data_IF_622990451236
#
_entry.id   IF_622990451236
#
_cell.length_a   1.000
_cell.length_b   1.000
_cell.length_c   1.000
_cell.angle_alpha   90.00
_cell.angle_beta   90.00
_cell.angle_gamma   90.00
#
_symmetry.space_group_name_H-M   'P 1'
#
loop_
_entity.id
_entity.type
_entity.pdbx_description
1 polymer ?
#
# COMPACT_ATOMS: atom_id res chain seq x y z
N UNK A 1 14.97 -27.25 -24.28
CA UNK A 1 16.35 -27.18 -24.49
C UNK A 1 17.54 -27.49 -23.33
N UNK A 2 16.79 -27.61 -21.99
CA UNK A 2 17.94 -28.12 -20.51
C UNK A 2 17.70 -29.58 -21.34
N UNK A 3 17.41 -30.81 -21.61
CA UNK A 3 17.71 -32.08 -22.03
C UNK A 3 18.38 -31.82 -23.42
N UNK A 4 18.39 -31.24 -24.15
CA UNK A 4 18.86 -30.91 -25.49
C UNK A 4 20.46 -30.59 -25.39
N UNK A 5 20.88 -29.66 -24.11
CA UNK A 5 21.77 -29.13 -24.03
C UNK A 5 22.56 -30.52 -22.85
N UNK A 6 21.54 -31.11 -21.88
CA UNK A 6 22.49 -32.35 -21.41
C UNK A 6 23.11 -33.25 -22.27
N UNK A 7 22.21 -33.40 -23.41
CA UNK A 7 22.70 -34.55 -24.44
C UNK A 7 24.05 -34.04 -24.92
N UNK A 8 24.02 -32.73 -25.20
CA UNK A 8 25.57 -32.23 -26.16
C UNK A 8 26.54 -32.31 -25.10
N UNK A 9 26.08 -31.87 -23.71
CA UNK A 9 27.24 -32.44 -22.26
C UNK A 9 27.86 -33.55 -22.55
N UNK A 10 26.61 -34.61 -22.59
CA UNK A 10 27.59 -36.17 -22.44
C UNK A 10 28.04 -36.39 -23.58
N UNK A 11 28.10 -36.01 -25.13
CA UNK A 11 28.63 -35.86 -26.04
C UNK A 11 29.75 -35.62 -25.86
N UNK A 12 30.07 -34.37 -25.90
CA UNK A 12 31.42 -33.80 -25.40
C UNK A 12 32.12 -34.41 -24.36
N UNK A 13 31.66 -34.69 -23.49
CA UNK A 13 32.50 -35.60 -22.50
C UNK A 13 32.97 -37.05 -22.57
N UNK A 14 32.15 -37.34 -23.77
CA UNK A 14 32.36 -39.17 -24.07
C UNK A 14 33.82 -38.58 -25.55
N UNK A 15 33.65 -37.49 -25.71
CA UNK A 15 34.88 -37.22 -26.88
C UNK A 15 36.27 -36.80 -25.76
N UNK A 16 36.24 -36.30 -24.56
CA UNK A 16 37.17 -35.70 -24.02
C UNK A 16 37.67 -37.35 -22.79
N UNK A 17 37.48 -37.95 -22.88
CA UNK A 17 37.36 -39.56 -22.84
C UNK A 17 38.12 -39.97 -23.53
N UNK A 18 37.78 -40.06 -24.46
CA UNK A 18 38.40 -40.90 -25.85
C UNK A 18 39.74 -40.37 -26.49
N UNK A 19 39.94 -38.92 -25.93
CA UNK A 19 40.84 -38.75 -26.34
C UNK A 19 42.46 -39.01 -24.80
N UNK A 20 41.92 -39.29 -24.03
CA UNK A 20 42.28 -40.08 -22.93
C UNK A 20 43.25 -41.37 -22.99
N UNK A 21 41.96 -42.26 -23.50
CA UNK A 21 42.54 -43.44 -23.44
C UNK A 21 43.26 -43.90 -24.66
N UNK A 22 44.72 -43.60 -25.26
CA UNK A 22 44.71 -43.92 -26.30
C UNK A 22 45.53 -45.83 -26.02
N UNK A 23 44.50 -47.15 -25.79
CA UNK A 23 45.05 -47.91 -25.64
C UNK A 23 45.07 -48.41 -27.10
N UNK A 24 46.79 -48.92 -27.39
CA UNK A 24 46.74 -49.58 -28.67
C UNK A 24 45.92 -50.91 -29.48
N UNK A 25 45.49 -51.71 -28.65
CA UNK A 25 44.11 -52.99 -28.74
C UNK A 25 42.73 -52.64 -29.24
N UNK A 26 42.25 -51.20 -28.62
CA UNK A 26 40.74 -51.11 -28.74
C UNK A 26 40.39 -50.86 -30.76
N UNK A 27 41.38 -50.68 -31.76
CA UNK A 27 41.39 -50.38 -33.14
C UNK A 27 40.73 -51.40 -33.79
N UNK A 28 40.13 -52.71 -32.93
CA UNK A 28 39.38 -53.70 -33.53
C UNK A 28 37.53 -53.62 -33.04
N UNK A 29 36.79 -52.24 -32.38
CA UNK A 29 35.91 -52.27 -31.50
C UNK A 29 35.50 -50.96 -31.54
N UNK A 30 35.77 -50.03 -32.71
CA UNK A 30 35.09 -48.92 -33.04
C UNK A 30 33.57 -48.67 -32.55
N UNK A 31 32.93 -47.92 -31.48
CA UNK A 31 31.83 -47.53 -31.27
C UNK A 31 31.27 -46.97 -32.73
N UNK A 32 30.31 -47.28 -33.18
CA UNK A 32 29.74 -46.66 -34.12
C UNK A 32 30.11 -44.56 -33.94
N UNK A 33 29.95 -44.07 -35.17
CA UNK A 33 29.95 -42.59 -35.23
C UNK A 33 29.38 -41.67 -34.01
N UNK A 34 29.48 -41.86 -33.09
CA UNK A 34 28.38 -40.71 -32.33
C UNK A 34 27.85 -39.91 -32.98
N UNK A 35 26.41 -39.24 -33.57
CA UNK A 35 26.06 -38.53 -34.39
C UNK A 35 25.95 -37.53 -32.88
N UNK A 36 26.26 -36.78 -33.76
CA UNK A 36 26.29 -35.20 -32.61
C UNK A 36 24.36 -34.42 -32.09
N UNK A 37 24.38 -34.51 -31.10
CA UNK A 37 23.00 -34.22 -30.67
C UNK A 37 22.33 -32.93 -31.24
N UNK A 38 21.19 -32.99 -30.98
CA UNK A 38 20.32 -31.85 -31.71
C UNK A 38 21.12 -30.49 -30.72
N UNK A 39 21.37 -29.21 -31.52
CA UNK A 39 21.76 -27.74 -31.05
C UNK A 39 23.32 -27.46 -31.28
N UNK A 40 23.72 -26.87 -31.00
CA UNK A 40 25.34 -26.07 -31.16
C UNK A 40 25.39 -25.20 -29.91
N UNK A 41 26.75 -25.24 -30.32
CA UNK A 41 27.30 -24.04 -29.14
C UNK A 41 27.52 -23.15 -29.50
N UNK A 42 27.24 -21.44 -29.37
CA UNK A 42 27.90 -20.57 -30.14
C UNK A 42 28.98 -19.91 -29.16
N UNK A 43 29.94 -19.14 -29.33
CA UNK A 43 30.42 -17.95 -28.59
C UNK A 43 29.81 -16.03 -29.23
N UNK A 44 29.70 -15.55 -28.15
CA UNK A 44 28.93 -13.91 -28.54
C UNK A 44 30.46 -13.06 -28.67
N UNK A 45 31.47 -13.31 -28.62
CA UNK A 45 32.97 -12.98 -28.50
C UNK A 45 33.12 -11.71 -26.98
N UNK A 46 32.39 -11.85 -26.55
CA UNK A 46 32.52 -11.29 -24.94
C UNK A 46 32.58 -12.12 -23.78
N UNK A 47 33.11 -13.50 -24.41
CA UNK A 47 33.00 -14.45 -23.17
C UNK A 47 31.78 -15.36 -22.82
N UNK A 48 30.88 -15.43 -23.63
CA UNK A 48 29.58 -15.67 -23.11
C UNK A 48 29.53 -16.61 -24.40
N UNK A 49 29.22 -18.07 -23.70
CA UNK A 49 28.70 -20.13 -24.26
C UNK A 49 26.87 -19.65 -24.51
N UNK A 50 26.85 -19.88 -25.70
CA UNK A 50 25.19 -19.69 -25.80
C UNK A 50 25.06 -21.39 -26.49
N UNK A 51 23.85 -22.11 -25.96
CA UNK A 51 23.39 -23.00 -26.38
C UNK A 51 22.14 -22.78 -27.13
N UNK A 52 21.92 -23.15 -28.67
CA UNK A 52 20.75 -22.90 -29.14
C UNK A 52 20.04 -24.27 -30.61
N UNK A 53 19.23 -24.36 -29.99
CA UNK A 53 18.14 -25.07 -30.83
C UNK A 53 18.15 -24.74 -32.63
N UNK A 54 17.97 -23.10 -32.39
CA UNK A 54 17.59 -22.70 -33.56
C UNK A 54 18.78 -22.81 -34.84
N UNK A 55 17.95 -23.14 -36.26
CA UNK A 55 19.03 -22.78 -37.14
C UNK A 55 19.23 -21.10 -38.04
N UNK A 56 19.00 -20.21 -37.25
CA UNK A 56 18.77 -18.89 -37.61
C UNK A 56 19.48 -18.36 -35.75
N UNK A 57 20.86 -18.11 -35.96
CA UNK A 57 21.17 -17.44 -34.73
C UNK A 57 21.52 -16.30 -35.06
N UNK A 58 21.38 -15.38 -33.94
CA UNK A 58 21.47 -14.13 -33.83
C UNK A 58 23.14 -14.02 -35.02
N UNK A 59 23.17 -12.39 -35.40
CA UNK A 59 24.08 -12.31 -36.38
C UNK A 59 25.58 -11.77 -35.80
N UNK A 60 25.64 -11.75 -34.31
CA UNK A 60 26.69 -11.66 -33.39
C UNK A 60 27.37 -12.55 -32.95
N UNK A 61 26.87 -14.57 -33.06
CA UNK A 61 26.80 -15.29 -32.84
C UNK A 61 28.11 -16.09 -33.54
N UNK A 62 28.75 -16.10 -33.04
CA UNK A 62 29.70 -17.41 -34.12
C UNK A 62 29.84 -18.73 -33.09
N UNK A 63 29.66 -20.01 -34.55
CA UNK A 63 29.51 -21.18 -34.27
C UNK A 63 30.83 -21.60 -33.60
N UNK A 64 30.80 -22.74 -31.92
CA UNK A 64 31.83 -23.56 -31.71
C UNK A 64 31.88 -24.50 -31.86
N UNK A 65 32.78 -25.01 -32.61
CA UNK A 65 33.18 -26.07 -32.87
C UNK A 65 33.20 -27.48 -31.79
N UNK A 66 32.59 -28.77 -32.14
CA UNK A 66 32.69 -30.00 -31.13
C UNK A 66 34.40 -29.54 -30.53
N UNK A 67 35.02 -29.81 -31.96
CA UNK A 67 36.83 -29.95 -31.51
C UNK A 67 37.63 -28.92 -30.15
N UNK A 68 37.26 -27.46 -30.56
CA UNK A 68 37.36 -26.29 -29.99
C UNK A 68 36.95 -26.46 -28.38
N UNK A 69 35.39 -27.00 -28.43
CA UNK A 69 35.00 -27.19 -27.07
C UNK A 69 35.61 -28.31 -26.00
N UNK A 70 35.90 -29.02 -27.37
CA UNK A 70 36.75 -30.55 -26.35
C UNK A 70 38.23 -29.91 -25.82
N UNK A 71 38.87 -29.43 -26.44
CA UNK A 71 40.25 -29.04 -26.12
C UNK A 71 40.31 -27.93 -25.11
N UNK A 72 39.00 -26.64 -25.22
CA UNK A 72 39.17 -25.89 -24.26
C UNK A 72 38.86 -27.17 -22.63
N UNK A 73 37.72 -27.72 -22.73
CA UNK A 73 37.16 -28.30 -21.49
C UNK A 73 38.68 -29.25 -21.28
N UNK A 74 38.89 -29.75 -22.30
CA UNK A 74 40.36 -30.41 -21.69
C UNK A 74 41.45 -30.39 -20.84
N UNK A 75 41.53 -28.44 -20.81
CA UNK A 75 41.95 -27.60 -20.10
C UNK A 75 42.14 -27.46 -18.69
N UNK A 76 40.37 -27.63 -18.39
CA UNK A 76 39.67 -27.19 -17.16
C UNK A 76 39.70 -28.43 -16.24
N UNK A 77 40.11 -28.51 -15.09
CA UNK A 77 39.57 -28.97 -13.79
C UNK A 77 38.05 -29.31 -13.83
N UNK A 78 37.51 -30.02 -12.92
CA UNK A 78 36.37 -30.91 -12.78
C UNK A 78 35.04 -29.48 -12.45
N UNK A 79 35.64 -28.58 -11.86
CA UNK A 79 35.03 -27.72 -10.83
C UNK A 79 34.47 -26.78 -12.12
N UNK A 80 35.80 -25.96 -12.99
CA UNK A 80 35.76 -25.56 -13.74
C UNK A 80 34.89 -25.78 -14.55
N UNK A 81 35.13 -26.86 -15.33
CA UNK A 81 34.12 -27.63 -16.60
C UNK A 81 32.59 -27.60 -16.24
N UNK A 82 32.21 -27.75 -14.77
CA UNK A 82 30.55 -27.47 -13.61
C UNK A 82 30.31 -26.26 -14.02
N UNK A 83 31.25 -25.24 -14.05
CA UNK A 83 30.75 -23.90 -14.25
C UNK A 83 30.66 -23.33 -14.98
N UNK A 84 31.20 -24.12 -16.54
CA UNK A 84 31.28 -23.33 -17.79
C UNK A 84 29.74 -23.83 -18.18
N UNK A 85 29.39 -25.40 -18.12
CA UNK A 85 28.00 -26.19 -18.55
C UNK A 85 27.20 -25.15 -17.41
N UNK A 86 27.14 -24.63 -16.44
CA UNK A 86 26.38 -24.06 -15.64
C UNK A 86 26.33 -22.73 -15.88
N UNK A 87 27.26 -21.84 -16.95
CA UNK A 87 27.03 -20.61 -17.29
C UNK A 87 26.45 -20.30 -18.54
N UNK A 88 26.42 -22.09 -19.33
CA UNK A 88 26.07 -21.40 -21.04
C UNK A 88 24.64 -21.13 -20.90
N UNK A 89 24.63 -20.06 -22.10
CA UNK A 89 22.80 -19.34 -21.81
C UNK A 89 21.92 -20.14 -23.11
N UNK A 90 20.83 -20.48 -22.60
CA UNK A 90 20.14 -20.80 -23.40
C UNK A 90 19.36 -20.05 -24.17
N UNK A 91 19.30 -19.58 -25.72
CA UNK A 91 19.25 -19.08 -26.42
C UNK A 91 19.87 -17.49 -26.10
N UNK A 92 20.72 -17.59 -25.53
CA UNK A 92 21.18 -15.86 -25.02
C UNK A 92 20.14 -15.35 -23.83
N UNK A 93 19.63 -16.13 -23.39
CA UNK A 93 18.58 -15.57 -22.69
C UNK A 93 18.75 -15.87 -20.80
N UNK A 94 18.64 -17.04 -20.83
CA UNK A 94 19.05 -18.15 -19.17
C UNK A 94 19.99 -18.80 -19.15
N UNK A 95 21.15 -18.62 -17.94
CA UNK A 95 21.84 -19.35 -18.18
C UNK A 95 20.99 -21.18 -17.45
N UNK A 96 21.85 -22.41 -18.10
CA UNK A 96 21.54 -23.34 -17.75
C UNK A 96 21.15 -23.67 -16.07
N UNK A 97 22.59 -22.81 -15.00
CA UNK A 97 22.26 -22.77 -13.68
C UNK A 97 20.91 -22.39 -13.12
N UNK A 98 20.64 -21.23 -14.14
CA UNK A 98 18.89 -20.40 -13.24
C UNK A 98 17.50 -21.04 -14.05
N UNK A 99 17.53 -22.00 -15.05
CA UNK A 99 16.82 -22.70 -15.51
C UNK A 99 17.04 -24.45 -14.34
N UNK A 100 17.86 -25.14 -14.34
CA UNK A 100 17.44 -26.17 -13.47
C UNK A 100 17.51 -25.91 -11.88
N UNK A 101 17.80 -24.49 -11.16
CA UNK A 101 17.36 -24.33 -9.96
C UNK A 101 15.92 -24.04 -10.11
N UNK A 102 15.47 -23.16 -10.54
CA UNK A 102 14.29 -23.04 -11.27
C UNK A 102 12.96 -24.39 -11.19
N UNK A 103 13.70 -25.29 -12.41
CA UNK A 103 13.13 -26.59 -12.29
C UNK A 103 13.43 -27.72 -10.82
N UNK A 104 14.21 -27.27 -9.95
CA UNK A 104 14.37 -28.26 -9.33
C UNK A 104 13.70 -27.77 -8.03
N UNK A 105 13.32 -26.00 -7.66
CA UNK A 105 12.51 -25.48 -6.84
C UNK A 105 11.16 -26.18 -7.34
N UNK A 106 10.60 -26.27 -8.72
CA UNK A 106 9.70 -26.49 -8.69
C UNK A 106 8.82 -28.09 -8.56
N UNK A 107 9.71 -28.76 -9.07
CA UNK A 107 9.41 -30.40 -8.66
C UNK A 107 10.05 -30.36 -6.68
N UNK A 108 10.55 -29.67 -6.26
CA UNK A 108 10.53 -30.07 -5.17
C UNK A 108 9.03 -29.28 -4.73
N UNK A 109 8.51 -27.91 -4.95
CA UNK A 109 7.17 -27.27 -4.26
C UNK A 109 6.04 -28.43 -5.14
N UNK A 110 6.33 -28.97 -6.20
CA UNK A 110 5.52 -29.72 -6.51
C UNK A 110 4.97 -30.93 -6.01
N UNK A 111 6.18 -32.09 -5.39
CA UNK A 111 6.27 -32.60 -4.99
C UNK A 111 5.47 -33.03 -3.16
N UNK A 112 6.24 -31.66 -2.89
CA UNK A 112 5.25 -30.70 -1.71
C UNK A 112 3.59 -30.87 -1.72
N UNK A 113 3.52 -30.21 -2.33
CA UNK A 113 1.87 -29.75 -2.58
C UNK A 113 1.28 -31.36 -3.05
N UNK A 114 1.66 -32.11 -3.84
CA UNK A 114 0.65 -33.27 -4.20
C UNK A 114 0.70 -34.17 -2.70
N UNK A 115 1.57 -34.16 -2.14
CA UNK A 115 1.40 -34.83 -0.75
C UNK A 115 0.05 -34.05 0.02
N UNK A 116 0.07 -33.49 0.18
CA UNK A 116 -1.39 -32.71 0.68
C UNK A 116 -2.79 -32.63 0.46
N UNK A 117 -3.79 -31.88 0.94
CA UNK A 117 -5.01 -31.97 0.81
C UNK A 117 -5.13 -31.11 -0.52
N UNK A 118 -6.02 -30.27 -1.44
CA UNK A 118 -5.84 -29.17 -2.24
C UNK A 118 -6.57 -28.07 -1.86
N UNK A 119 -7.77 -28.27 -1.01
CA UNK A 119 -8.38 -26.99 -0.46
C UNK A 119 -7.35 -26.94 1.16
N UNK A 120 -6.45 -27.37 1.40
CA UNK A 120 -5.97 -27.35 2.79
C UNK A 120 -5.84 -25.76 2.87
N UNK A 121 -5.33 -24.77 3.73
CA UNK A 121 -5.07 -23.96 4.21
C UNK A 121 -3.19 -23.81 4.18
N UNK A 122 -2.57 -24.71 4.27
CA UNK A 122 -1.16 -25.31 4.23
C UNK A 122 -1.19 -24.85 2.28
N UNK A 123 -1.86 -25.29 1.32
CA UNK A 123 -1.79 -25.02 -0.36
C UNK A 123 -2.43 -23.44 -0.46
N UNK A 124 -4.16 -23.30 0.15
CA UNK A 124 -4.80 -22.22 -0.55
C UNK A 124 -3.57 -20.72 -0.23
N UNK A 125 -2.56 -20.49 0.96
CA UNK A 125 -2.42 -19.62 1.58
C UNK A 125 -1.12 -19.70 0.31
N UNK A 126 -0.21 -20.53 -0.48
CA UNK A 126 0.31 -20.39 -1.32
C UNK A 126 0.44 -19.78 -2.62
N UNK A 127 -1.40 -20.36 -3.25
CA UNK A 127 -2.22 -19.71 -4.28
C UNK A 127 -2.35 -17.96 -4.46
N UNK A 128 -1.51 -17.27 -5.39
CA UNK A 128 -1.80 -16.14 -5.54
C UNK A 128 -3.19 -15.50 -5.65
N UNK A 129 -4.04 -16.07 -6.68
CA UNK A 129 -5.41 -15.78 -6.40
C UNK A 129 -6.23 -16.11 -5.75
N UNK A 130 -6.18 -17.17 -4.74
CA UNK A 130 -6.93 -16.98 -2.92
C UNK A 130 -6.09 -16.10 -2.46
N UNK A 131 -5.12 -15.63 -2.27
CA UNK A 131 -4.69 -14.45 -1.36
C UNK A 131 -5.44 -13.55 -1.71
N UNK A 132 -5.22 -13.11 -3.25
CA UNK A 132 -5.80 -11.63 -3.57
C UNK A 132 -7.12 -11.56 -3.33
N UNK A 133 -8.08 -12.72 -3.62
CA UNK A 133 -9.46 -12.52 -3.66
C UNK A 133 -9.96 -12.60 -2.16
N UNK A 134 -9.18 -13.71 -0.70
CA UNK A 134 -9.20 -13.40 0.51
C UNK A 134 -9.19 -11.61 0.91
N UNK A 135 -7.92 -11.33 0.27
CA UNK A 135 -7.75 -9.25 0.80
C UNK A 135 -9.09 -9.08 -0.06
N UNK A 136 -9.63 -8.98 -1.07
CA UNK A 136 -10.60 -8.24 -1.86
C UNK A 136 -11.84 -8.38 -0.48
N UNK A 137 -12.12 -10.29 -0.24
CA UNK A 137 -13.32 -10.40 0.76
C UNK A 137 -13.15 -9.76 1.80
N UNK A 138 -11.88 -9.38 2.35
CA UNK A 138 -11.18 -8.60 3.93
C UNK A 138 -12.18 -7.42 3.82
N UNK A 139 -11.39 -6.70 2.71
CA UNK A 139 -11.53 -5.45 2.41
C UNK A 139 -13.15 -5.25 2.28
N UNK A 140 -14.02 -5.71 1.86
CA UNK A 140 -15.09 -5.43 1.52
C UNK A 140 -15.79 -5.63 2.80
N UNK A 141 -15.46 -6.49 3.70
CA UNK A 141 -15.97 -6.72 4.97
C UNK A 141 -15.53 -5.92 6.22
N UNK A 142 -14.50 -4.95 5.75
CA UNK A 142 -14.20 -4.05 6.35
C UNK A 142 -14.28 -2.83 6.06
N UNK A 143 -15.04 -2.38 5.30
CA UNK A 143 -15.88 -1.50 4.58
C UNK A 143 -17.11 -1.26 5.30
N UNK A 144 -17.55 -2.97 5.32
CA UNK A 144 -18.94 -3.27 6.09
C UNK A 144 -18.87 -2.57 7.73
N UNK A 145 -17.74 -3.45 8.19
CA UNK A 145 -17.72 -2.62 9.45
C UNK A 145 -17.42 -1.35 10.01
N UNK A 146 -16.63 -0.66 8.71
CA UNK A 146 -16.35 0.80 8.59
C UNK A 146 -17.62 1.97 8.54
N UNK A 147 -18.91 1.19 8.39
CA UNK A 147 -20.25 1.82 8.07
C UNK A 147 -20.96 2.18 6.06
N UNK A 148 -20.50 1.29 5.66
CA UNK A 148 -20.68 1.01 4.17
C UNK A 148 -21.25 0.62 3.88
N UNK A 149 -22.51 1.04 3.28
CA UNK A 149 -24.00 0.34 2.82
C UNK A 149 -24.01 0.08 1.27
N UNK A 150 -23.33 0.44 0.51
CA UNK A 150 -23.00 0.22 -0.62
C UNK A 150 -22.57 -0.96 -1.15
N UNK A 151 -22.96 -1.26 -2.27
CA UNK A 151 -22.63 -2.89 -2.88
C UNK A 151 -21.10 -2.77 -2.75
N UNK A 152 -20.09 -3.20 -2.70
CA UNK A 152 -18.61 -3.48 -2.42
C UNK A 152 -18.49 -4.49 -3.90
N UNK A 153 -17.77 -4.17 -4.87
CA UNK A 153 -17.21 -5.34 -5.70
C UNK A 153 -15.94 -5.56 -5.66
N UNK A 154 -15.35 -7.23 -5.31
CA UNK A 154 -14.61 -7.51 -5.29
C UNK A 154 -13.49 -7.69 -6.42
N UNK A 155 -13.34 -6.29 -6.58
CA UNK A 155 -12.34 -6.27 -8.07
C UNK A 155 -10.90 -6.22 -7.75
N UNK A 156 -10.09 -6.55 -9.14
CA UNK A 156 -8.43 -5.69 -8.91
C UNK A 156 -8.21 -4.20 -8.50
N UNK A 157 -9.29 -3.54 -9.17
CA UNK A 157 -8.88 -2.39 -9.01
C UNK A 157 -9.98 -1.68 -7.77
N UNK A 158 -10.26 -2.15 -7.28
CA UNK A 158 -11.12 -2.06 -5.75
C UNK A 158 -10.07 -1.00 -5.13
N UNK A 159 -8.66 -0.92 -4.49
CA UNK A 159 -7.82 0.16 -3.86
C UNK A 159 -7.61 1.61 -4.94
N UNK A 160 -8.17 0.95 -6.08
CA UNK A 160 -8.08 2.30 -7.11
C UNK A 160 -9.10 3.77 -7.47
N UNK A 161 -10.61 3.08 -6.37
CA UNK A 161 -11.79 3.62 -5.97
C UNK A 161 -12.92 2.87 -6.98
N UNK A 162 -12.97 1.75 -7.66
CA UNK A 162 -13.89 1.03 -8.63
C UNK A 162 -15.17 1.45 -8.23
N UNK A 163 -15.29 1.46 -7.03
CA UNK A 163 -16.64 0.60 -5.93
C UNK A 163 -17.72 2.23 -6.20
N UNK A 164 -18.40 2.27 -6.07
CA UNK A 164 -19.39 3.58 -5.66
C UNK A 164 -20.11 3.32 -4.49
N UNK A 165 -19.78 4.59 -3.79
CA UNK A 165 -20.08 4.74 -2.26
C UNK A 165 -20.83 6.74 -2.47
N UNK A 166 -21.79 6.65 -1.49
CA UNK A 166 -22.10 8.24 -1.19
C UNK A 166 -21.58 8.93 -0.42
N UNK A 167 -21.33 10.52 -0.51
CA UNK A 167 -20.15 10.94 0.31
C UNK A 167 -20.61 11.03 1.10
N UNK A 168 -21.87 10.58 2.59
CA UNK A 168 -21.63 10.40 3.69
C UNK A 168 -21.56 8.95 4.04
N UNK A 169 -20.67 8.09 3.47
CA UNK A 169 -20.58 7.08 3.64
C UNK A 169 -19.22 6.78 3.71
N UNK A 170 -18.89 7.42 2.76
CA UNK A 170 -17.23 8.34 2.76
C UNK A 170 -16.89 8.80 3.78
N UNK A 171 -17.58 9.91 4.65
CA UNK A 171 -17.23 10.78 5.41
C UNK A 171 -17.24 9.98 6.64
N UNK A 172 -17.97 8.51 6.95
CA UNK A 172 -18.49 8.09 8.31
C UNK A 172 -16.94 7.49 8.37
N UNK A 173 -16.80 6.86 6.79
CA UNK A 173 -15.72 5.74 6.79
C UNK A 173 -14.45 6.50 7.33
N UNK A 174 -14.14 7.71 6.86
CA UNK A 174 -13.14 8.49 7.60
C UNK A 174 -13.22 9.01 8.65
N UNK A 175 -13.87 9.74 9.26
CA UNK A 175 -14.59 9.39 11.04
C UNK A 175 -14.27 8.43 11.57
N UNK A 176 -14.36 7.31 11.31
CA UNK A 176 -14.34 5.69 11.61
C UNK A 176 -12.36 5.67 11.98
N UNK A 177 -11.85 5.83 10.51
CA UNK A 177 -10.63 5.47 10.69
C UNK A 177 -9.60 6.31 11.62
N UNK A 178 -10.00 7.71 12.00
CA UNK A 178 -9.69 8.69 12.90
C UNK A 178 -9.84 8.09 14.46
N UNK A 179 -11.46 8.07 14.61
CA UNK A 179 -11.92 7.68 16.04
C UNK A 179 -11.23 6.26 16.18
N UNK A 180 -11.34 5.45 15.02
CA UNK A 180 -11.11 3.83 15.68
C UNK A 180 -12.51 3.59 15.45
N UNK A 181 -13.35 3.61 16.02
CA UNK A 181 -14.81 3.30 16.29
C UNK A 181 -16.37 3.72 15.11
N UNK A 182 -16.54 2.99 14.88
CA UNK A 182 -17.73 3.30 13.52
C UNK A 182 -19.10 4.39 15.41
N UNK A 183 -19.65 4.96 15.19
CA UNK A 183 -20.62 5.28 15.56
C UNK A 183 -22.20 4.90 15.16
N UNK A 184 -22.55 4.07 16.00
CA UNK A 184 -24.08 3.65 15.14
C UNK A 184 -25.45 4.11 15.68
N UNK A 185 -26.22 4.90 15.17
CA UNK A 185 -27.68 5.20 16.30
C UNK A 185 -28.34 4.01 16.27
N UNK A 186 -28.62 4.29 17.96
CA UNK A 186 -29.61 3.19 18.66
C UNK A 186 -30.72 3.18 17.63
N UNK A 187 -31.17 1.93 17.22
CA UNK A 187 -32.07 1.77 16.94
C UNK A 187 -33.81 1.79 17.93
N UNK A 188 -34.56 3.01 17.69
CA UNK A 188 -35.95 2.32 18.82
C UNK A 188 -36.32 0.99 18.77
N UNK A 189 -36.40 0.32 19.85
CA UNK A 189 -37.03 -0.69 20.06
C UNK A 189 -38.76 -0.58 19.66
N UNK A 190 -39.10 -1.36 18.14
CA UNK A 190 -40.42 -1.24 17.18
C UNK A 190 -41.28 -2.50 18.38
N UNK A 191 -42.12 -2.50 19.02
CA UNK A 191 -42.93 -3.54 19.62
C UNK A 191 -43.73 -4.64 18.63
N UNK A 192 -43.46 -3.99 17.36
CA UNK A 192 -44.25 -5.11 16.29
C UNK A 192 -43.65 -4.47 15.09
N UNK A 193 -42.56 -5.16 14.17
CA UNK A 193 -42.17 -5.04 12.95
C UNK A 193 -43.32 -4.89 11.98
N UNK A 194 -43.78 -3.61 11.55
CA UNK A 194 -44.67 -3.24 10.23
C UNK A 194 -44.25 -4.12 9.18
N UNK A 195 -44.84 -5.17 8.38
CA UNK A 195 -44.32 -6.00 7.77
C UNK A 195 -43.78 -5.40 6.48
N UNK A 196 -44.14 -4.61 6.17
CA UNK A 196 -43.57 -3.20 5.07
C UNK A 196 -42.29 -1.77 5.72
N UNK A 197 -42.22 -2.06 6.94
CA UNK A 197 -41.47 -1.05 7.29
C UNK A 197 -40.20 -1.45 6.68
N UNK A 198 -39.71 -0.18 5.40
CA UNK A 198 -38.80 0.14 4.43
C UNK A 198 -37.68 0.54 5.62
N UNK A 199 -36.69 -0.81 5.80
CA UNK A 199 -35.29 -1.23 6.81
C UNK A 199 -34.86 0.98 6.89
N UNK A 200 -35.28 1.48 7.99
CA UNK A 200 -34.93 2.41 8.68
C UNK A 200 -33.83 2.59 8.18
N UNK A 201 -33.67 3.91 7.75
CA UNK A 201 -32.57 4.48 6.64
C UNK A 201 -31.27 4.63 8.23
N UNK A 202 -30.41 3.80 8.63
CA UNK A 202 -29.48 4.42 9.72
C UNK A 202 -29.07 5.19 9.51
N UNK A 203 -28.71 5.83 8.30
CA UNK A 203 -28.80 7.14 7.78
C UNK A 203 -28.99 8.06 8.66
N UNK A 204 -30.77 8.24 8.35
CA UNK A 204 -31.39 9.42 8.62
C UNK A 204 -31.37 9.57 10.07
N UNK A 205 -30.87 8.25 11.04
CA UNK A 205 -30.95 8.59 12.67
C UNK A 205 -29.96 9.14 12.86
N UNK A 206 -29.11 9.26 11.50
CA UNK A 206 -27.51 10.31 12.25
C UNK A 206 -27.60 11.69 12.20
N UNK A 207 -28.32 12.25 11.47
CA UNK A 207 -28.74 13.51 11.46
C UNK A 207 -30.00 14.26 11.88
N UNK A 208 -30.91 13.50 12.79
CA UNK A 208 -31.35 13.76 13.69
C UNK A 208 -31.26 13.39 15.38
N UNK A 209 -31.17 14.92 16.18
CA UNK A 209 -30.95 15.44 17.56
C UNK A 209 -32.09 14.72 18.16
N UNK A 210 -33.39 14.69 18.06
CA UNK A 210 -34.49 14.79 18.95
C UNK A 210 -35.90 15.23 17.97
N UNK A 211 -36.66 14.35 18.17
CA UNK A 211 -37.76 14.05 17.75
C UNK A 211 -39.03 14.80 18.77
N UNK A 212 -39.55 15.52 18.82
CA UNK A 212 -40.72 15.55 20.32
C UNK A 212 -42.10 16.19 19.62
N UNK A 213 -43.33 15.99 20.25
CA UNK A 213 -44.48 16.28 20.43
C UNK A 213 -44.81 17.69 20.58
N UNK A 214 -45.54 18.49 20.29
CA UNK A 214 -46.18 20.00 20.57
C UNK A 214 -45.78 19.92 22.63
N UNK A 215 -46.47 19.09 23.54
CA UNK A 215 -46.61 19.18 24.33
C UNK A 215 -45.21 18.55 24.96
N UNK A 216 -44.27 18.32 24.46
CA UNK A 216 -42.82 18.34 24.67
C UNK A 216 -42.43 16.74 25.00
N UNK A 217 -42.69 16.09 24.87
CA UNK A 217 -43.00 14.68 24.72
C UNK A 217 -41.45 14.14 24.14
N UNK A 218 -40.20 13.67 24.48
CA UNK A 218 -40.00 12.95 23.79
C UNK A 218 -40.11 11.92 22.70
N UNK A 219 -40.23 11.63 21.39
CA UNK A 219 -40.61 10.28 20.43
C UNK A 219 -38.57 9.77 20.27
N UNK A 220 -38.20 10.50 20.22
CA UNK A 220 -36.49 10.04 19.65
C UNK A 220 -35.76 10.85 20.13
N UNK A 221 -34.30 10.69 20.75
CA UNK A 221 -33.49 11.18 20.62
C UNK A 221 -32.41 10.32 20.43
N UNK A 222 -31.35 10.87 19.84
CA UNK A 222 -30.26 10.40 19.24
C UNK A 222 -29.47 9.41 20.19
N UNK A 223 -29.00 8.53 20.49
CA UNK A 223 -27.88 7.73 21.40
C UNK A 223 -27.47 6.56 20.10
N UNK A 224 -26.02 6.68 20.56
CA UNK A 224 -24.87 6.59 19.69
C UNK A 224 -23.93 5.30 20.64
N UNK A 225 -24.12 3.90 19.62
CA UNK A 225 -23.22 3.34 20.36
C UNK A 225 -21.72 2.50 19.58
N UNK A 226 -20.22 3.15 20.39
CA UNK A 226 -19.57 2.87 19.69
C UNK A 226 -19.17 1.14 19.55
N UNK A 227 -18.47 0.84 17.81
CA UNK A 227 -18.22 -0.39 17.58
C UNK A 227 -16.95 -0.12 17.19
N UNK A 228 -15.76 -0.89 17.73
CA UNK A 228 -14.17 -0.87 17.90
C UNK A 228 -14.28 -1.55 16.35
N UNK A 229 -13.60 -0.84 15.00
CA UNK A 229 -12.94 -1.09 14.13
C UNK A 229 -11.89 -1.29 13.80
N UNK A 230 -11.30 -0.40 14.01
CA UNK A 230 -9.72 -0.07 13.85
C UNK A 230 -8.82 -0.34 14.95
N UNK A 231 -7.30 -0.46 15.59
CA UNK A 231 -7.41 -0.41 16.75
C UNK A 231 -6.44 0.70 16.98
N UNK A 232 -6.18 1.11 18.19
CA UNK A 232 -5.46 2.63 18.45
C UNK A 232 -4.05 3.08 17.59
N UNK A 233 -3.08 1.44 17.09
CA UNK A 233 -2.05 2.01 16.50
C UNK A 233 -2.61 2.08 14.88
N UNK A 234 -3.15 1.40 14.62
CA UNK A 234 -3.61 1.47 13.31
C UNK A 234 -4.65 2.98 13.15
N UNK A 235 -5.26 3.16 13.47
CA UNK A 235 -5.65 4.54 13.63
C UNK A 235 -4.54 5.55 13.52
N UNK A 236 -3.61 5.75 14.59
CA UNK A 236 -2.28 6.77 14.58
C UNK A 236 -1.68 6.78 13.34
N UNK A 237 -1.15 5.21 13.05
CA UNK A 237 -0.37 5.53 11.54
C UNK A 237 -1.35 5.82 10.63
N UNK A 238 -2.69 5.37 10.37
CA UNK A 238 -3.46 5.85 8.98
C UNK A 238 -3.70 7.76 9.20
N UNK A 239 -3.53 8.00 10.57
CA UNK A 239 -3.84 9.36 10.32
C UNK A 239 -2.58 10.67 10.16
N UNK A 240 -1.61 9.49 10.48
CA UNK A 240 -0.44 10.29 10.31
C UNK A 240 -0.11 10.27 8.57
N UNK A 241 -0.37 9.13 8.14
CA UNK A 241 -0.16 9.11 6.68
C UNK A 241 -1.66 10.24 5.80
N UNK A 242 -2.60 10.56 6.24
CA UNK A 242 -3.26 11.67 5.94
C UNK A 242 -2.34 12.94 5.98
N UNK A 243 -2.47 13.18 7.64
CA UNK A 243 -1.81 14.11 7.97
C UNK A 243 -0.39 14.39 6.79
N UNK A 244 0.70 13.63 6.48
CA UNK A 244 1.79 13.75 5.46
C UNK A 244 0.94 13.95 3.82
N UNK A 245 -0.18 12.97 3.53
CA UNK A 245 -1.07 13.53 2.29
C UNK A 245 -1.22 15.53 2.28
N UNK A 246 -1.55 15.85 3.38
CA UNK A 246 -1.75 17.31 3.56
C UNK A 246 -0.22 18.25 3.24
N UNK A 247 0.48 17.49 4.17
CA UNK A 247 1.90 18.19 4.28
C UNK A 247 2.90 17.70 3.15
N UNK A 248 3.27 16.93 2.66
CA UNK A 248 4.05 16.41 1.41
C UNK A 248 3.25 16.50 0.52
N UNK A 249 1.92 15.99 0.21
CA UNK A 249 1.18 15.35 -0.90
C UNK A 249 0.23 16.11 -1.52
N UNK A 250 -0.62 15.51 -1.92
CA UNK A 250 -1.74 16.43 -2.95
C UNK A 250 -2.47 17.04 -2.42
N UNK A 251 -2.64 16.96 -1.06
CA UNK A 251 -3.48 18.11 -0.49
C UNK A 251 -2.34 19.00 0.33
N UNK A 252 -1.66 19.57 -0.16
CA UNK A 252 -0.29 20.33 -0.33
C UNK A 252 -1.49 22.00 0.19
N UNK A 253 -1.73 22.12 -1.05
CA UNK A 253 -2.77 23.18 -1.04
C UNK A 253 -3.69 23.84 0.64
N UNK A 254 -3.86 22.50 0.94
CA UNK A 254 -4.69 23.32 2.44
C UNK A 254 -3.67 23.78 3.56
N UNK A 255 -2.51 22.41 3.34
CA UNK A 255 -1.43 22.98 4.31
C UNK A 255 -1.40 24.50 4.27
N UNK A 256 -0.93 24.90 2.60
CA UNK A 256 -0.08 26.97 2.41
C UNK A 256 -1.22 27.43 2.77
N UNK A 257 -2.55 27.16 2.84
CA UNK A 257 -3.96 28.10 2.73
C UNK A 257 -4.82 28.27 4.38
N UNK A 258 -4.59 27.24 4.77
CA UNK A 258 -5.47 27.17 5.88
C UNK A 258 -4.83 27.98 6.83
N UNK A 259 -4.75 29.33 7.99
CA UNK A 259 -4.40 29.87 8.58
C UNK A 259 -5.24 30.01 9.77
N UNK A 260 -4.92 30.39 11.30
CA UNK A 260 -5.90 30.50 12.19
C UNK A 260 -6.17 32.46 12.22
N UNK A 261 -7.42 32.46 12.36
CA UNK A 261 -7.70 33.82 12.90
C UNK A 261 -8.34 34.50 13.83
N UNK A 262 -8.33 35.36 14.41
CA UNK A 262 -9.21 35.90 15.27
C UNK A 262 -9.74 37.18 15.60
N UNK A 263 -11.12 37.09 16.21
CA UNK A 263 -11.85 38.31 16.39
C UNK A 263 -11.05 39.93 17.09
N UNK A 264 -10.15 39.33 17.73
CA UNK A 264 -9.37 40.47 18.32
C UNK A 264 -8.44 40.56 17.27
N UNK A 265 -8.32 42.17 17.19
CA UNK A 265 -7.50 42.65 15.77
C UNK A 265 -6.16 42.94 16.62
N UNK A 266 -5.53 42.62 17.36
CA UNK A 266 -4.30 42.62 17.83
C UNK A 266 -3.49 41.25 17.68
N UNK A 267 -4.68 40.16 18.26
CA UNK A 267 -4.48 38.96 17.82
C UNK A 267 -3.98 38.45 16.79
N UNK A 268 -4.94 38.94 15.69
CA UNK A 268 -5.16 38.56 14.29
C UNK A 268 -4.36 39.02 13.34
N UNK A 269 -3.10 40.66 13.73
CA UNK A 269 -2.25 41.31 13.45
C UNK A 269 -1.11 39.76 13.81
N UNK A 270 -0.74 39.55 14.88
CA UNK A 270 -0.50 38.54 15.31
C UNK A 270 -0.02 36.88 15.01
N UNK A 271 -1.45 36.80 14.50
CA UNK A 271 -1.56 35.50 13.91
C UNK A 271 -0.94 35.75 12.49
N UNK A 272 -1.31 36.42 11.80
CA UNK A 272 -1.11 37.17 10.40
C UNK A 272 0.69 36.99 9.98
N UNK A 273 1.23 37.61 11.30
CA UNK A 273 2.91 37.75 10.75
C UNK A 273 3.32 36.56 11.27
N UNK A 274 2.66 35.46 12.07
CA UNK A 274 3.31 34.22 12.35
C UNK A 274 2.73 33.18 11.44
N UNK A 275 1.79 33.54 10.33
CA UNK A 275 1.54 32.50 8.80
C UNK A 275 1.44 31.54 9.31
N UNK A 276 1.14 30.76 10.36
CA UNK A 276 0.98 29.24 10.94
C UNK A 276 0.08 28.09 9.97
N UNK A 277 0.88 27.01 9.45
CA UNK A 277 -0.22 26.39 8.87
C UNK A 277 -0.81 25.71 9.93
N UNK A 278 -2.43 25.58 9.93
CA UNK A 278 -3.07 24.28 10.50
C UNK A 278 -2.60 22.63 9.96
N UNK A 279 -2.21 21.77 11.33
CA UNK A 279 -1.94 20.58 10.80
C UNK A 279 -3.54 19.91 10.47
N UNK A 280 -3.92 19.36 9.40
CA UNK A 280 -4.88 18.70 9.34
C UNK A 280 -4.71 17.67 8.53
N UNK A 281 -5.79 16.98 8.32
CA UNK A 281 -5.63 15.08 7.76
C UNK A 281 -6.47 14.97 6.41
N UNK A 282 -6.19 14.59 5.43
CA UNK A 282 -6.90 14.47 4.24
C UNK A 282 -6.37 13.43 3.16
N UNK A 283 -7.07 13.32 1.86
CA UNK A 283 -6.70 12.66 0.88
C UNK A 283 -7.59 13.34 -0.28
N UNK A 284 -6.92 13.05 -1.90
CA UNK A 284 -7.39 13.31 -2.75
C UNK A 284 -7.58 12.22 -3.08
N UNK A 285 -9.12 12.22 -3.94
CA UNK A 285 -9.39 11.43 -4.86
C UNK A 285 -10.11 12.03 -6.35
N UNK A 286 -9.50 11.16 -7.57
CA UNK A 286 -9.67 11.72 -8.37
C UNK A 286 -9.80 10.53 -9.28
N UNK A 287 -11.22 10.69 -10.40
CA UNK A 287 -11.96 9.46 -11.06
C UNK A 287 -11.33 9.43 -12.12
N UNK A 288 -11.07 8.10 -12.74
CA UNK A 288 -10.80 8.50 -14.48
C UNK A 288 -11.54 9.37 -15.00
N UNK A 289 -10.94 9.61 -16.41
CA UNK A 289 -11.03 10.81 -17.35
C UNK A 289 -11.88 12.06 -16.33
N UNK A 290 -11.79 12.34 -15.26
CA UNK A 290 -12.04 13.38 -14.42
C UNK A 290 -13.52 13.51 -14.79
N UNK A 291 -14.10 12.71 -14.47
CA UNK A 291 -15.35 12.81 -14.38
C UNK A 291 -16.03 12.99 -13.12
N UNK A 292 -14.87 13.14 -11.82
CA UNK A 292 -15.03 13.46 -10.62
C UNK A 292 -14.40 13.79 -10.03
N UNK A 293 -14.16 15.00 -8.64
CA UNK A 293 -12.97 15.32 -7.59
C UNK A 293 -13.55 15.12 -6.41
N UNK A 294 -12.41 14.23 -5.40
CA UNK A 294 -13.11 14.04 -3.90
C UNK A 294 -11.82 15.03 -3.13
N UNK A 295 -12.54 15.41 -2.59
CA UNK A 295 -11.27 15.35 -0.44
C UNK A 295 -11.99 15.40 0.59
N UNK A 296 -11.38 14.07 0.92
CA UNK A 296 -11.86 13.75 1.99
C UNK A 296 -10.65 14.11 3.47
N UNK A 297 -11.41 14.75 4.63
CA UNK A 297 -10.00 15.22 5.17
C UNK A 297 -10.54 15.62 6.64
N UNK A 298 -10.09 15.74 7.76
CA UNK A 298 -10.37 15.82 9.26
C UNK A 298 -9.58 17.08 9.86
N UNK A 299 -10.30 17.89 10.32
CA UNK A 299 -10.22 19.01 11.12
C UNK A 299 -10.08 18.91 12.43
N UNK A 300 -9.13 19.03 13.09
CA UNK A 300 -8.69 18.40 14.38
C UNK A 300 -9.40 20.03 15.08
N UNK A 301 -9.41 19.42 16.49
CA UNK A 301 -9.60 20.79 17.25
C UNK A 301 -8.56 20.99 18.62
N UNK A 302 -8.52 22.73 19.49
CA UNK A 302 -7.72 22.82 20.21
C UNK A 302 -7.40 21.65 21.09
N UNK A 303 -6.63 21.29 21.84
CA UNK A 303 -6.37 20.82 23.02
C UNK A 303 -6.99 21.22 24.45
N UNK A 304 -6.86 22.12 24.56
CA UNK A 304 -7.25 23.10 25.51
C UNK A 304 -6.95 24.63 25.23
N UNK A 305 -7.79 25.58 26.17
CA UNK A 305 -7.99 26.90 26.17
C UNK A 305 -5.79 27.53 26.75
N UNK A 306 -5.29 27.96 26.10
CA UNK A 306 -4.52 28.25 25.92
C UNK A 306 -3.18 27.42 25.44
N UNK A 307 -3.31 26.46 25.22
CA UNK A 307 -2.27 25.31 24.52
C UNK A 307 -2.16 25.60 22.99
N UNK A 308 -1.16 25.67 22.44
CA UNK A 308 -0.94 25.31 21.11
C UNK A 308 -0.57 23.87 20.24
N UNK A 309 -1.51 23.35 20.76
CA UNK A 309 -1.75 21.81 20.20
C UNK A 309 -2.90 21.66 20.09
N UNK A 310 -2.91 20.50 18.73
CA UNK A 310 -4.20 20.60 18.21
C UNK A 310 -4.22 18.66 18.48
N UNK A 311 -5.39 18.53 18.76
CA UNK A 311 -5.87 16.90 19.03
C UNK A 311 -7.20 16.52 17.62
N UNK A 312 -7.12 15.24 17.85
CA UNK A 312 -8.68 14.71 16.95
C UNK A 312 -9.12 14.39 17.74
N UNK A 313 -9.45 14.07 18.92
CA UNK A 313 -10.58 13.80 19.72
C UNK A 313 -11.46 15.51 19.47
N UNK A 314 -12.95 15.28 18.96
CA UNK A 314 -13.88 16.05 19.13
C UNK A 314 -13.52 16.31 17.63
N UNK A 315 -12.78 16.50 17.14
CA UNK A 315 -12.92 16.88 15.44
C UNK A 315 -13.40 16.75 14.60
N UNK A 316 -13.36 17.40 13.51
CA UNK A 316 -14.64 17.39 12.21
C UNK A 316 -14.69 16.61 11.00
N UNK A 317 -15.09 15.87 10.74
CA UNK A 317 -14.56 15.02 9.03
C UNK A 317 -15.59 15.79 8.25
N UNK A 318 -14.74 16.36 7.22
CA UNK A 318 -15.19 17.13 5.97
C UNK A 318 -15.06 16.44 4.98
N UNK A 319 -16.06 15.70 3.83
CA UNK A 319 -16.25 15.45 2.44
C UNK A 319 -16.44 16.42 1.57
N UNK A 320 -16.07 16.81 0.31
CA UNK A 320 -16.19 17.67 -0.41
C UNK A 320 -16.16 16.62 -1.94
N UNK A 321 -17.29 16.83 -2.68
CA UNK A 321 -17.31 15.86 -4.03
C UNK A 321 -17.88 17.26 -5.07
N UNK A 322 -17.04 16.59 -6.23
CA UNK A 322 -17.10 17.36 -7.24
C UNK A 322 -17.42 16.97 -8.72
N UNK A 323 -18.51 16.83 -9.27
CA UNK A 323 -19.11 16.16 -10.38
C UNK A 323 -20.12 16.71 -11.38
N UNK A 324 -20.29 16.21 -12.23
CA UNK A 324 -21.74 16.56 -13.08
C UNK A 324 -23.07 15.35 -12.83
N UNK A 325 -24.27 16.04 -12.63
CA UNK A 325 -24.98 15.15 -12.64
C UNK A 325 -25.02 13.62 -13.82
N UNK A 326 -24.69 14.50 -14.97
CA UNK A 326 -24.75 13.30 -15.88
C UNK A 326 -23.56 12.57 -16.21
N UNK A 327 -22.47 12.75 -14.90
CA UNK A 327 -21.05 12.18 -14.99
C UNK A 327 -19.84 12.10 -16.12
N UNK A 328 -20.15 13.64 -16.68
CA UNK A 328 -19.82 14.27 -17.51
C UNK A 328 -18.37 14.55 -17.53
N UNK A 329 -17.41 14.67 -17.91
CA UNK A 329 -15.55 14.55 -17.82
C UNK A 329 -15.80 16.04 -17.52
N UNK A 330 -15.00 16.21 -16.62
CA UNK A 330 -14.72 18.18 -15.98
C UNK A 330 -13.34 18.48 -16.86
N UNK A 331 -13.33 18.44 -18.19
CA UNK A 331 -11.94 18.88 -18.86
C UNK A 331 -12.20 20.41 -19.60
N UNK A 332 -11.75 21.08 -19.84
CA UNK A 332 -12.04 21.82 -20.77
C UNK A 332 -10.73 22.66 -21.28
N UNK A 333 -10.38 22.12 -22.61
CA UNK A 333 -9.13 22.15 -23.63
C UNK A 333 -8.18 21.48 -22.25
N UNK A 334 -7.16 22.10 -22.26
CA UNK A 334 -5.76 21.35 -21.39
C UNK A 334 -6.58 21.79 -20.03
N UNK A 335 -7.08 22.05 -19.28
CA UNK A 335 -7.67 22.23 -18.14
C UNK A 335 -8.63 20.82 -17.61
N UNK A 336 -7.70 20.38 -16.60
CA UNK A 336 -8.81 18.98 -16.03
C UNK A 336 -8.82 19.49 -14.34
N UNK A 337 -10.22 19.27 -14.44
CA UNK A 337 -10.89 19.54 -12.56
C UNK A 337 -10.25 17.84 -12.11
N UNK A 338 -8.81 18.39 -11.05
CA UNK A 338 -8.40 17.03 -10.13
C UNK A 338 -8.98 17.23 -9.20
N UNK A 339 -8.94 16.35 -8.05
CA UNK A 339 -9.60 16.29 -6.63
C UNK A 339 -8.76 17.66 -6.09
N UNK A 340 -7.20 17.69 -6.31
CA UNK A 340 -6.70 19.09 -5.32
C UNK A 340 -7.41 20.66 -5.98
N UNK A 341 -7.75 20.73 -7.52
CA UNK A 341 -8.41 21.82 -7.99
C UNK A 341 -9.60 22.10 -7.61
N UNK A 342 -10.22 20.89 -7.95
CA UNK A 342 -11.96 21.07 -7.60
C UNK A 342 -12.46 20.44 -6.66
N UNK A 343 -12.43 19.75 -5.78
CA UNK A 343 -12.38 19.67 -4.09
C UNK A 343 -11.65 20.60 -2.73
N UNK A 344 -10.30 20.31 -3.24
CA UNK A 344 -9.40 20.75 -1.98
C UNK A 344 -9.66 22.35 -1.75
N UNK A 345 -10.04 23.39 -2.78
CA UNK A 345 -10.23 24.79 -2.51
C UNK A 345 -11.82 25.29 -1.59
N UNK A 346 -12.48 23.77 -1.67
CA UNK A 346 -13.49 24.33 -0.94
C UNK A 346 -13.64 23.49 -0.03
N UNK A 347 -13.12 22.71 0.19
CA UNK A 347 -12.82 21.81 1.40
C UNK A 347 -11.86 23.00 2.27
N UNK A 348 -11.17 23.30 2.05
CA UNK A 348 -9.68 24.86 2.57
C UNK A 348 -10.92 25.46 3.53
N UNK A 349 -11.63 26.18 2.51
CA UNK A 349 -12.52 27.05 2.49
C UNK A 349 -13.51 26.25 3.73
N UNK A 350 -14.40 25.43 3.91
CA UNK A 350 -14.80 25.13 4.91
C UNK A 350 -14.13 24.38 6.26
N UNK A 351 -12.97 23.65 5.91
CA UNK A 351 -12.23 23.72 7.33
C UNK A 351 -11.91 25.39 8.01
N UNK A 352 -11.27 26.25 7.17
CA UNK A 352 -11.18 27.91 7.53
C UNK A 352 -12.72 27.65 8.39
N UNK A 353 -14.00 27.87 7.74
CA UNK A 353 -14.91 27.96 8.90
C UNK A 353 -15.25 27.37 9.95
N UNK A 354 -14.69 26.05 9.99
CA UNK A 354 -14.57 25.46 11.49
C UNK A 354 -14.16 25.70 12.02
N UNK A 355 -12.81 26.18 12.05
CA UNK A 355 -12.00 26.76 13.05
C UNK A 355 -12.35 27.78 13.28
N UNK A 356 -12.67 28.97 12.68
CA UNK A 356 -13.17 29.96 13.00
C UNK A 356 -14.98 30.32 14.07
N UNK A 357 -14.72 29.34 13.80
CA UNK A 357 -16.19 29.14 14.32
C UNK A 357 -16.22 28.89 15.94
N UNK A 358 -15.18 27.72 15.96
CA UNK A 358 -14.75 27.04 17.21
C UNK A 358 -13.56 28.10 17.88
N UNK A 359 -13.47 29.32 16.84
CA UNK A 359 -12.71 30.73 17.87
C UNK A 359 -11.38 30.19 18.23
N UNK A 360 -10.28 29.32 17.49
CA UNK A 360 -9.15 29.10 17.59
C UNK A 360 -8.20 29.61 17.63
N UNK A 361 -8.13 30.70 17.35
CA UNK A 361 -6.77 31.80 17.12
C UNK A 361 -7.90 32.35 18.40
N UNK A 362 -8.67 32.69 18.52
CA UNK A 362 -8.92 33.17 20.29
C UNK A 362 -8.57 32.72 21.41
N UNK A 363 -8.23 31.25 21.17
CA UNK A 363 -7.95 30.63 22.26
C UNK A 363 -6.55 29.90 22.33
N UNK A 364 -5.93 29.95 21.42
CA UNK A 364 -4.69 29.83 21.76
C UNK A 364 -3.87 30.69 22.41
N UNK A 365 -2.48 30.69 22.67
CA UNK A 365 -1.61 31.43 23.47
C UNK A 365 -0.59 31.75 22.23
N UNK A 366 -0.63 33.10 21.48
CA UNK A 366 0.14 33.29 20.42
C UNK A 366 1.80 33.20 20.67
N UNK A 367 2.69 33.37 21.91
CA UNK A 367 3.14 33.68 22.57
C UNK A 367 3.68 32.01 22.86
N UNK A 368 3.02 31.22 23.06
CA UNK A 368 3.78 29.61 23.16
C UNK A 368 3.42 29.38 21.51
N UNK A 369 2.88 29.66 20.80
CA UNK A 369 2.62 29.62 19.38
C UNK A 369 4.03 29.76 18.88
N UNK A 370 4.51 30.67 19.09
CA UNK A 370 5.66 31.22 18.43
C UNK A 370 7.20 30.65 18.81
N UNK A 371 7.15 29.86 19.57
CA UNK A 371 8.22 29.08 20.30
C UNK A 371 8.18 28.02 19.88
N UNK A 372 6.88 27.12 19.71
CA UNK A 372 6.69 25.79 19.68
C UNK A 372 5.75 25.45 18.57
N UNK A 373 5.11 26.48 17.61
CA UNK A 373 4.17 26.01 16.67
C UNK A 373 3.43 25.13 16.94
N UNK A 374 2.52 24.82 15.63
CA UNK A 374 0.97 24.57 15.99
C UNK A 374 1.42 22.91 15.67
N UNK A 375 1.60 22.07 16.37
CA UNK A 375 1.39 20.53 16.85
C UNK A 375 0.40 19.97 16.03
N UNK A 376 -0.21 18.65 16.14
CA UNK A 376 -0.74 17.38 16.29
C UNK A 376 -0.12 16.50 16.92
N UNK A 377 -1.43 16.34 18.05
CA UNK A 377 -1.22 15.66 19.10
C UNK A 377 -1.88 13.98 18.87
N UNK A 378 -0.95 12.64 18.65
CA UNK A 378 -1.81 11.98 18.46
C UNK A 378 -1.83 10.95 20.16
N UNK A 379 -2.49 9.92 19.90
CA UNK A 379 -2.95 9.07 21.08
C UNK A 379 -1.76 8.77 21.65
N UNK A 380 -1.31 8.33 22.95
CA UNK A 380 0.01 7.30 23.23
C UNK A 380 -0.46 6.11 23.09
N UNK A 381 0.62 5.58 21.96
CA UNK A 381 0.03 4.27 21.61
C UNK A 381 1.30 3.24 21.64
N UNK A 382 2.51 4.09 22.08
CA UNK A 382 3.81 3.87 21.98
C UNK A 382 4.65 4.10 20.47
N UNK A 383 3.65 4.71 19.61
CA UNK A 383 4.73 5.14 18.82
C UNK A 383 5.93 5.65 18.77
N UNK A 384 6.34 5.75 17.43
CA UNK A 384 7.58 6.22 16.78
C UNK A 384 7.58 6.76 15.95
N UNK A 385 8.44 8.31 15.55
CA UNK A 385 8.50 9.14 14.30
C UNK A 385 10.09 8.46 13.79
N UNK A 386 9.72 7.92 12.59
CA UNK A 386 11.20 7.41 12.29
C UNK A 386 11.20 8.75 10.92
N UNK A 387 12.20 9.53 11.02
CA UNK A 387 12.88 9.69 9.89
C UNK A 387 12.81 9.55 8.60
N UNK A 388 12.05 9.95 7.24
CA UNK A 388 11.81 9.58 6.27
C UNK A 388 12.40 10.74 4.76
N UNK A 389 12.59 10.04 3.84
CA UNK A 389 12.92 11.46 2.57
C UNK A 389 11.56 11.47 1.61
N UNK A 390 11.19 12.24 1.62
CA UNK A 390 9.51 13.08 1.35
C UNK A 390 9.72 12.91 -0.36
N UNK A 391 11.11 13.16 -0.84
CA UNK A 391 11.22 12.84 -2.40
C UNK A 391 11.41 11.81 -2.80
N UNK A 392 11.71 10.71 -2.25
CA UNK A 392 11.73 9.02 -2.46
C UNK A 392 10.90 8.44 -1.70
N UNK A 393 9.88 9.01 -1.94
CA UNK A 393 8.30 8.05 -1.29
C UNK A 393 7.97 7.55 -0.27
N UNK A 394 9.11 8.56 0.80
CA UNK A 394 9.05 8.12 2.22
C UNK A 394 9.45 7.19 2.51
N UNK A 395 11.01 6.80 1.98
CA UNK A 395 11.71 5.88 2.37
C UNK A 395 12.64 6.08 3.69
N UNK A 396 12.65 5.40 4.52
CA UNK A 396 13.04 5.61 6.03
C UNK A 396 14.94 5.73 5.61
N UNK A 397 15.04 7.07 6.50
CA UNK A 397 16.48 7.55 5.97
C UNK A 397 17.72 6.33 7.15
N UNK A 398 18.52 5.82 6.91
CA UNK A 398 19.04 4.86 7.46
C UNK A 398 20.02 5.84 8.65
N UNK A 399 20.30 5.60 10.15
CA UNK A 399 21.14 5.78 10.84
C UNK A 399 20.33 7.21 11.75
N UNK A 400 19.39 7.74 11.18
CA UNK A 400 19.03 8.47 11.97
C UNK A 400 17.62 8.15 13.39
N UNK A 401 17.90 6.97 13.74
CA UNK A 401 16.58 6.79 14.43
C UNK A 401 15.86 6.84 14.11
N UNK A 402 14.73 6.73 15.55
CA UNK A 402 13.35 6.98 15.31
C UNK A 402 13.11 7.84 16.72
N UNK A 403 11.99 8.91 16.94
CA UNK A 403 12.10 9.40 18.50
C UNK A 403 10.68 9.26 19.06
N UNK A 404 10.52 8.92 19.93
CA UNK A 404 8.98 8.89 20.66
C UNK A 404 8.60 10.05 20.98
N UNK A 405 6.90 10.09 20.68
CA UNK A 405 6.35 11.16 21.03
C UNK A 405 4.73 11.19 21.13
N UNK A 406 3.87 12.02 21.02
CA UNK A 406 2.54 12.05 19.87
C UNK A 406 2.74 13.39 19.44
N UNK A 407 3.79 14.61 19.14
CA UNK A 407 3.69 15.24 18.69
C UNK A 407 4.57 14.95 17.37
N UNK A 408 4.36 15.10 16.32
CA UNK A 408 5.45 14.67 15.19
C UNK A 408 6.77 16.15 15.63
N UNK A 409 7.91 15.50 14.88
CA UNK A 409 9.16 17.07 14.72
C UNK A 409 8.27 17.47 13.36
N UNK A 410 9.33 18.41 13.21
CA UNK A 410 8.71 19.43 11.87
C UNK A 410 9.23 18.76 10.97
N UNK A 411 10.02 17.62 10.77
CA UNK A 411 10.95 17.21 9.81
C UNK A 411 9.87 15.88 9.09
N UNK A 412 10.03 15.74 7.57
CA UNK A 412 9.54 14.57 7.42
C UNK A 412 9.53 12.98 7.96
N UNK A 413 8.77 12.68 8.49
CA UNK A 413 8.29 11.06 9.44
C UNK A 413 7.65 10.86 9.17
N UNK A 414 7.76 9.48 9.68
CA UNK A 414 6.29 8.42 9.66
C UNK A 414 6.52 8.13 11.13
N UNK A 415 4.61 8.14 11.50
CA UNK A 415 4.27 7.40 12.59
C UNK A 415 4.55 6.05 12.29
N UNK A 416 5.44 5.49 13.22
CA UNK A 416 5.49 3.86 13.04
C UNK A 416 5.29 3.14 14.57
N UNK A 417 5.71 1.79 14.39
CA UNK A 417 6.20 0.93 15.38
C UNK A 417 7.15 0.01 15.51
N UNK A 418 8.14 0.06 16.12
CA UNK A 418 9.11 -1.37 15.89
C UNK A 418 10.69 -0.96 16.80
N UNK A 419 11.84 -0.87 16.70
CA UNK A 419 12.93 -0.56 17.97
C UNK A 419 13.93 -0.01 16.73
N UNK A 420 14.70 0.67 17.99
CA UNK A 420 16.05 1.25 16.77
C UNK A 420 17.09 0.15 17.45
N UNK A 421 17.52 -0.29 16.55
CA UNK A 421 19.18 -1.14 16.46
C UNK A 421 19.63 -0.37 16.62
N UNK A 422 21.48 -1.15 17.10
CA UNK A 422 22.44 -0.41 17.08
C UNK A 422 22.62 0.68 15.42
N UNK A 423 23.78 1.35 15.74
CA UNK A 423 23.86 2.83 14.83
C UNK A 423 22.97 3.29 14.11
N UNK A 424 21.55 3.38 14.72
CA UNK A 424 20.27 4.20 14.42
C UNK A 424 19.30 3.55 13.01
N UNK A 425 19.85 2.14 12.91
CA UNK A 425 18.75 1.59 12.02
C UNK A 425 17.43 1.58 12.82
N UNK A 426 16.38 1.67 11.90
CA UNK A 426 14.87 1.30 12.74
C UNK A 426 14.71 -0.36 11.69
N UNK A 427 14.03 -1.05 12.81
CA UNK A 427 13.41 -2.52 12.53
C UNK A 427 11.60 -2.31 12.64
N UNK A 428 11.02 -2.34 11.66
CA UNK A 428 9.60 -1.88 11.75
C UNK A 428 8.95 -3.09 12.45
N UNK A 429 8.21 -3.06 13.53
CA UNK A 429 7.35 -4.03 14.37
C UNK A 429 5.89 -4.63 12.70
N UNK A 430 6.04 -5.61 13.09
CA UNK A 430 4.87 -6.21 11.92
C UNK A 430 3.86 -7.02 13.05
N UNK A 431 2.34 -6.24 12.80
CA UNK A 431 2.16 -6.53 13.59
C UNK A 431 0.65 -6.62 12.22
N UNK A 432 -0.81 -7.55 12.72
CA UNK A 432 -1.69 -7.45 11.88
C UNK A 432 -3.36 -8.02 13.20
N UNK A 433 -3.77 -6.93 13.09
CA UNK A 433 -5.21 -7.24 13.97
C UNK A 433 -6.51 -7.69 13.03
N UNK A 434 -6.78 -8.35 12.64
CA UNK A 434 -7.87 -7.95 11.83
C UNK A 434 -9.50 -7.59 12.36
N UNK A 435 -10.67 -6.83 11.91
CA UNK A 435 -11.18 -5.87 12.63
C UNK A 435 -12.10 -6.58 13.58
N UNK A 436 -12.53 -7.79 13.31
CA UNK A 436 -13.55 -8.38 14.02
C UNK A 436 -12.59 -8.83 15.19
N UNK A 437 -11.62 -8.88 15.71
CA UNK A 437 -11.11 -8.83 16.83
C UNK A 437 -10.79 -7.56 17.67
N UNK A 438 -11.55 -6.51 17.11
CA UNK A 438 -11.33 -5.04 18.09
C UNK A 438 -12.15 -5.01 18.65
N UNK A 439 -13.50 -5.28 17.99
CA UNK A 439 -14.88 -4.81 18.83
C UNK A 439 -14.98 -6.37 20.12
N UNK A 440 -15.58 -6.47 20.83
CA UNK A 440 -16.36 -7.97 21.28
C UNK A 440 -17.77 -8.00 20.45
N UNK A 441 -17.67 -8.26 19.20
CA UNK A 441 -18.91 -9.04 18.87
C UNK A 441 -19.54 -9.97 19.77
N UNK A 442 -20.41 -9.76 20.35
CA UNK A 442 -21.17 -11.22 21.04
C UNK A 442 -21.81 -11.43 19.34
N UNK A 443 -21.77 -12.71 19.36
CA UNK A 443 -22.46 -13.45 18.39
C UNK A 443 -23.62 -12.75 17.72
#
# INVERSE_FOLDING_TARGET
MLPALDRYQNYISEQLQGENDFDLFSIFSRPEPLTPPEGRIYSDGQGRFIFSLTDEPESHWQPVEPRELVQRLGSMDADQRTRFWEEVQLDGRVTARALRQVASQAERELAFLVTRKPYSMEVLAKIRDYRVMLGLQYLRSLGRAAGLTSRLEPVLSFPLGSNVVTLLEAVRMYETMVRGNLLEPVRPVVEEPEEDADEISSEGLAIIERIETSDGKVIYRQDMTPDRVYDDRVSAAVDHIMQNTVTYGTGRQAWNTVRLHSRDPQQEEELKALDMPVPMLGKTGTANQFRNAAFLGYVPVLAGDGQSVMQLDGGYTVGVYVGYDENLPMVRGTTHVTGSFGALPIWSRMASSILDHEQVGDRIDPVDLTFNGLGLRYPATGQLFVPVDPDQGGTVIPGRGARDGQVPPPAPVILTYGRVMDRGHFEPDRFFRPFWKNGVRNR
#
